data_IF_618958147992
#
_entry.id   IF_618958147992
#
_cell.length_a   1.000
_cell.length_b   1.000
_cell.length_c   1.000
_cell.angle_alpha   90.00
_cell.angle_beta   90.00
_cell.angle_gamma   90.00
#
_symmetry.space_group_name_H-M   'P 1'
#
loop_
_entity.id
_entity.type
_entity.pdbx_description
1 polymer ?
#
# COMPACT_ATOMS: atom_id res chain seq x y z
N UNK A 1 5.06 -3.63 1.78
CA UNK A 1 3.33 -3.43 2.19
C UNK A 1 3.00 -3.57 3.51
N UNK A 2 2.11 -2.25 3.95
CA UNK A 2 1.75 -2.04 5.09
C UNK A 2 1.69 -3.37 6.32
N UNK A 3 2.09 -3.22 7.07
CA UNK A 3 1.84 -4.64 8.36
C UNK A 3 0.93 -3.86 9.02
N UNK A 4 0.49 -4.39 10.34
CA UNK A 4 -0.25 -4.18 11.12
C UNK A 4 0.56 -2.72 12.40
N UNK A 5 1.69 -2.67 12.36
CA UNK A 5 2.54 -1.88 12.85
C UNK A 5 2.52 -0.98 12.08
N UNK A 6 1.75 -0.22 10.61
CA UNK A 6 1.81 1.14 10.20
C UNK A 6 0.55 1.52 10.72
N UNK A 7 -0.36 0.50 11.46
CA UNK A 7 -1.77 1.31 11.62
C UNK A 7 -2.18 1.52 13.02
N UNK A 8 -1.42 1.13 14.15
CA UNK A 8 -0.74 1.47 15.33
C UNK A 8 -0.77 3.15 15.70
N UNK A 9 -0.34 3.93 14.98
CA UNK A 9 -0.62 5.24 15.03
C UNK A 9 -2.08 5.95 14.52
N UNK A 10 -2.84 4.96 13.98
CA UNK A 10 -4.19 5.49 13.31
C UNK A 10 -4.88 5.13 14.18
N UNK A 11 -6.80 5.92 14.32
CA UNK A 11 -7.55 5.61 15.15
C UNK A 11 -8.93 5.56 14.22
N UNK A 12 -9.88 5.35 14.93
CA UNK A 12 -11.31 5.83 14.53
C UNK A 12 -11.69 6.90 13.88
N UNK A 13 -10.89 8.36 14.79
CA UNK A 13 -11.46 9.62 14.45
C UNK A 13 -11.02 9.84 12.46
N UNK A 14 -9.79 9.76 12.87
CA UNK A 14 -8.85 9.55 11.76
C UNK A 14 -9.28 8.87 10.67
N UNK A 15 -9.67 7.29 10.61
CA UNK A 15 -10.10 6.91 9.41
C UNK A 15 -11.77 7.53 9.25
N UNK A 16 -12.61 7.63 10.40
CA UNK A 16 -14.00 8.26 10.29
C UNK A 16 -13.95 9.42 9.14
N UNK A 17 -12.78 10.16 9.55
CA UNK A 17 -12.93 11.61 9.05
C UNK A 17 -12.25 11.13 7.54
N UNK A 18 -11.52 10.26 7.56
CA UNK A 18 -11.02 9.91 5.89
C UNK A 18 -12.32 9.26 5.16
N UNK A 19 -12.92 8.71 5.31
CA UNK A 19 -13.91 8.18 5.06
C UNK A 19 -15.33 9.43 4.75
N UNK A 20 -15.29 10.41 5.61
CA UNK A 20 -16.17 11.11 5.46
C UNK A 20 -16.12 12.18 4.49
N UNK A 21 -14.56 12.30 3.77
CA UNK A 21 -14.13 12.97 2.90
C UNK A 21 -14.73 12.36 1.67
N UNK A 22 -13.91 11.13 1.42
CA UNK A 22 -14.23 10.28 -0.03
C UNK A 22 -15.60 10.33 -0.41
N UNK A 23 -16.36 10.37 0.85
CA UNK A 23 -18.27 10.23 0.58
C UNK A 23 -18.62 11.91 0.27
N UNK A 24 -18.17 12.49 0.22
CA UNK A 24 -18.45 14.04 -0.05
C UNK A 24 -17.67 14.41 -1.48
N UNK A 25 -16.42 13.71 -1.69
CA UNK A 25 -15.66 13.82 -2.54
C UNK A 25 -16.97 12.45 -4.23
N UNK A 26 -16.94 11.63 -3.02
CA UNK A 26 -18.17 11.10 -4.59
C UNK A 26 -19.04 11.68 -4.55
N UNK A 27 -20.11 12.05 -3.49
CA UNK A 27 -21.06 12.98 -3.76
C UNK A 27 -21.41 13.81 -4.83
N UNK A 28 -20.32 14.82 -4.42
CA UNK A 28 -20.14 15.92 -5.60
C UNK A 28 -19.03 15.53 -6.70
N UNK A 29 -18.53 14.54 -6.54
CA UNK A 29 -18.33 13.65 -8.01
C UNK A 29 -16.83 14.35 -7.86
N UNK A 30 -15.98 14.62 -7.03
CA UNK A 30 -15.04 16.00 -7.46
C UNK A 30 -13.54 15.17 -8.17
N UNK A 31 -13.59 13.62 -7.74
CA UNK A 31 -13.18 12.67 -8.61
C UNK A 31 -12.70 12.16 -10.17
N UNK A 32 -13.81 13.42 -10.66
CA UNK A 32 -14.07 13.77 -12.32
C UNK A 32 -13.28 15.09 -12.50
N UNK A 33 -12.98 15.42 -11.42
CA UNK A 33 -12.72 17.01 -11.82
C UNK A 33 -11.02 16.81 -12.31
N UNK A 34 -10.48 17.40 -13.16
CA UNK A 34 -9.30 17.35 -13.94
C UNK A 34 -8.26 17.79 -13.12
N UNK A 35 -7.26 16.33 -12.84
CA UNK A 35 -6.04 17.24 -11.77
C UNK A 35 -6.55 16.71 -9.98
N UNK A 36 -8.09 16.85 -9.71
CA UNK A 36 -7.72 16.50 -8.78
C UNK A 36 -7.97 14.89 -7.66
N UNK A 37 -7.47 13.98 -8.73
CA UNK A 37 -7.38 12.95 -8.62
C UNK A 37 -6.86 12.18 -9.74
N UNK A 38 -5.46 12.37 -9.66
CA UNK A 38 -4.29 12.33 -10.65
C UNK A 38 -4.46 10.91 -10.77
N UNK A 39 -4.12 10.07 -12.33
CA UNK A 39 -4.43 8.55 -12.40
C UNK A 39 -2.59 8.60 -13.17
N UNK A 40 -1.92 7.30 -12.76
CA UNK A 40 -0.79 7.14 -13.46
C UNK A 40 -1.08 6.81 -14.92
N UNK A 41 -0.21 7.51 -15.79
CA UNK A 41 -0.27 7.34 -16.63
C UNK A 41 1.24 6.24 -17.57
N UNK A 42 1.88 5.37 -16.33
CA UNK A 42 3.12 4.79 -16.64
C UNK A 42 3.05 4.32 -16.82
N UNK A 43 3.97 3.21 -18.03
CA UNK A 43 3.28 2.04 -18.86
C UNK A 43 1.96 1.45 -19.43
N UNK A 44 1.27 2.80 -19.59
CA UNK A 44 -0.17 2.62 -20.26
C UNK A 44 -0.23 2.98 -21.87
N UNK A 45 -0.41 2.32 -22.54
CA UNK A 45 -0.56 2.93 -23.95
C UNK A 45 -1.97 4.26 -23.85
N UNK A 46 -2.12 4.42 -24.92
CA UNK A 46 -3.05 5.71 -25.32
C UNK A 46 -4.57 4.99 -25.28
N UNK A 47 -4.92 3.72 -25.50
CA UNK A 47 -6.69 3.54 -25.36
C UNK A 47 -6.46 2.94 -23.99
N UNK A 48 -5.46 2.42 -23.20
CA UNK A 48 -5.33 2.02 -21.77
C UNK A 48 -5.69 3.02 -20.67
N UNK A 49 -4.65 4.28 -21.23
CA UNK A 49 -5.42 5.22 -20.24
C UNK A 49 -6.95 6.23 -20.80
N UNK A 50 -7.38 6.10 -21.82
CA UNK A 50 -8.76 6.25 -22.01
C UNK A 50 -9.66 5.33 -21.20
N UNK A 51 -9.29 4.23 -20.79
CA UNK A 51 -10.07 2.84 -20.21
C UNK A 51 -10.13 3.15 -18.88
N UNK A 52 -8.79 3.46 -18.24
CA UNK A 52 -8.48 3.78 -16.95
C UNK A 52 -9.27 4.84 -16.66
N UNK A 53 -9.22 5.82 -17.13
CA UNK A 53 -10.02 7.27 -16.83
C UNK A 53 -11.22 6.78 -16.94
N UNK A 54 -12.29 5.91 -17.70
CA UNK A 54 -13.57 5.89 -17.62
C UNK A 54 -13.82 4.82 -16.49
N UNK A 55 -13.57 3.72 -16.08
CA UNK A 55 -13.16 2.97 -14.66
C UNK A 55 -12.92 3.60 -13.70
N UNK A 56 -12.01 4.78 -13.83
CA UNK A 56 -11.82 5.96 -12.46
C UNK A 56 -13.09 6.55 -12.29
N UNK A 57 -13.85 6.74 -13.12
CA UNK A 57 -15.36 8.05 -13.34
C UNK A 57 -16.28 6.61 -13.12
N UNK A 58 -16.04 5.46 -12.94
CA UNK A 58 -17.00 4.79 -13.01
C UNK A 58 -17.10 4.06 -11.71
N UNK A 59 -16.15 3.78 -11.23
CA UNK A 59 -15.55 2.76 -10.04
C UNK A 59 -15.08 3.50 -8.97
N UNK A 60 -14.41 5.06 -8.91
CA UNK A 60 -13.64 5.62 -8.35
C UNK A 60 -14.49 5.66 -6.73
N UNK A 61 -13.82 5.85 -5.24
CA UNK A 61 -15.14 5.56 -4.19
C UNK A 61 -16.12 4.52 -4.27
N UNK A 62 -16.12 3.51 -4.47
CA UNK A 62 -17.14 2.38 -4.49
C UNK A 62 -17.57 2.03 -3.07
N UNK A 63 -18.64 1.40 -3.23
CA UNK A 63 -18.44 0.61 -1.42
C UNK A 63 -17.20 0.08 -1.02
N UNK A 64 -16.84 -0.80 -1.88
CA UNK A 64 -15.99 -2.11 -1.32
C UNK A 64 -14.82 -1.15 -1.19
N UNK A 65 -14.43 0.21 -1.22
CA UNK A 65 -13.30 0.83 -0.91
C UNK A 65 -13.70 1.43 0.23
N UNK A 66 -15.00 2.19 0.21
CA UNK A 66 -15.51 2.60 1.14
C UNK A 66 -15.41 1.64 2.72
N UNK A 67 -16.00 0.23 2.39
CA UNK A 67 -15.77 -1.14 3.31
C UNK A 67 -14.85 -1.23 3.69
N UNK A 68 -13.63 -1.61 3.16
CA UNK A 68 -12.13 -1.83 3.07
C UNK A 68 -11.76 -0.52 3.85
N UNK A 69 -11.95 0.56 3.65
CA UNK A 69 -11.29 1.69 4.51
C UNK A 69 -11.90 1.43 6.41
N UNK A 70 -13.01 0.57 6.17
CA UNK A 70 -14.06 1.12 7.51
C UNK A 70 -13.35 -0.16 8.58
N UNK A 71 -12.84 -1.26 8.00
CA UNK A 71 -12.58 -2.38 8.48
C UNK A 71 -10.90 -2.84 8.96
N UNK A 72 -9.99 -1.38 8.31
CA UNK A 72 -8.86 -1.33 8.48
C UNK A 72 -8.25 -1.68 9.93
N UNK A 73 -8.57 -1.03 10.63
CA UNK A 73 -8.43 -1.37 11.85
C UNK A 73 -8.41 -2.35 12.66
N UNK A 74 -9.45 -2.97 12.69
CA UNK A 74 -10.05 -4.25 13.35
C UNK A 74 -8.69 -5.70 12.71
N UNK A 75 -9.17 -5.50 11.20
CA UNK A 75 -8.11 -6.43 10.60
C UNK A 75 -6.85 -6.18 10.94
N UNK A 76 -5.98 -5.34 11.09
CA UNK A 76 -5.27 -4.91 11.46
C UNK A 76 -4.74 -5.32 13.50
N UNK A 77 -5.40 -5.37 13.73
CA UNK A 77 -5.88 -5.98 14.97
C UNK A 77 -5.75 -7.31 14.83
N UNK A 78 -6.94 -7.98 14.13
CA UNK A 78 -6.99 -9.53 14.07
C UNK A 78 -5.38 -9.93 13.67
N UNK A 79 -4.89 -9.13 12.68
CA UNK A 79 -3.41 -9.91 12.20
C UNK A 79 -2.43 -10.02 12.98
N UNK A 80 -2.55 -8.78 13.59
CA UNK A 80 -1.43 -8.71 14.93
C UNK A 80 -2.23 -9.62 16.35
N UNK A 81 -2.87 -10.19 16.39
CA UNK A 81 -3.25 -11.22 17.47
C UNK A 81 -3.39 -12.28 17.32
N UNK A 82 -3.27 -12.55 15.86
CA UNK A 82 -2.79 -14.14 15.18
C UNK A 82 -1.19 -14.47 15.29
N UNK A 83 -0.71 -13.74 16.07
CA UNK A 83 0.81 -14.00 16.54
C UNK A 83 1.75 -14.04 15.28
N UNK A 84 3.33 -14.17 15.64
CA UNK A 84 4.12 -14.89 14.77
C UNK A 84 4.21 -15.33 13.64
N UNK A 85 4.72 -14.95 12.41
CA UNK A 85 4.88 -16.13 11.21
C UNK A 85 6.13 -16.48 11.55
N UNK A 86 5.94 -17.91 11.43
CA UNK A 86 7.30 -18.67 11.22
C UNK A 86 7.59 -19.19 9.39
N UNK A 87 8.21 -18.37 9.01
CA UNK A 87 8.78 -18.78 7.51
C UNK A 87 9.83 -18.18 7.31
N UNK A 88 10.56 -18.27 6.15
CA UNK A 88 11.93 -17.03 5.99
C UNK A 88 11.57 -16.27 5.60
N UNK A 89 11.10 -15.01 5.77
CA UNK A 89 10.61 -14.09 4.99
C UNK A 89 11.52 -12.52 3.97
N UNK A 90 11.42 -12.41 2.89
CA UNK A 90 12.17 -11.38 2.25
C UNK A 90 11.17 -10.30 1.73
N UNK A 91 11.32 -9.06 2.57
CA UNK A 91 10.72 -7.60 2.50
C UNK A 91 11.42 -7.01 1.95
N UNK A 92 11.11 -6.25 1.11
CA UNK A 92 11.29 -5.04 0.47
C UNK A 92 10.46 -3.85 0.51
N UNK A 93 11.36 -2.45 0.67
CA UNK A 93 10.54 -1.39 1.59
C UNK A 93 11.63 -0.46 0.37
N UNK A 94 10.58 0.86 -0.01
CA UNK A 94 10.69 1.95 -0.43
C UNK A 94 11.18 2.79 0.43
N UNK A 95 11.23 4.26 -0.13
CA UNK A 95 11.53 5.45 1.22
C UNK A 95 10.56 6.03 2.09
N UNK A 96 9.50 4.96 1.70
CA UNK A 96 8.55 5.87 2.51
C UNK A 96 7.65 7.11 2.34
N UNK A 97 8.59 8.55 1.72
CA UNK A 97 7.83 9.60 1.50
C UNK A 97 6.59 9.56 0.70
N UNK A 98 5.83 8.91 0.06
CA UNK A 98 4.77 8.69 -0.69
C UNK A 98 3.85 8.34 0.45
N UNK A 99 3.89 7.47 1.52
CA UNK A 99 2.89 6.65 2.71
C UNK A 99 2.78 7.15 3.54
N UNK A 100 3.64 7.14 4.93
CA UNK A 100 3.75 7.63 5.88
C UNK A 100 4.81 7.86 6.44
N UNK A 101 5.15 8.83 7.59
CA UNK A 101 6.19 8.94 8.25
C UNK A 101 6.61 7.75 9.33
N UNK A 102 5.81 6.85 9.61
CA UNK A 102 6.24 5.53 10.05
C UNK A 102 7.05 4.71 9.26
N UNK A 103 6.46 4.37 8.18
CA UNK A 103 6.37 3.57 7.02
C UNK A 103 8.28 2.82 7.13
N UNK A 104 9.48 3.37 7.21
CA UNK A 104 10.14 3.06 7.51
C UNK A 104 10.61 2.50 8.87
N UNK A 105 10.48 3.04 9.80
CA UNK A 105 10.21 2.60 11.04
C UNK A 105 9.40 1.30 11.61
N UNK A 106 8.14 1.34 10.75
CA UNK A 106 6.99 0.47 11.35
C UNK A 106 7.84 -0.98 10.30
N UNK A 107 8.53 -1.37 9.05
CA UNK A 107 8.71 -2.19 8.29
C UNK A 107 9.85 -2.57 8.77
N UNK A 108 10.87 -1.58 9.79
CA UNK A 108 12.09 -2.13 10.33
C UNK A 108 11.82 -3.37 11.63
N UNK A 109 10.67 -2.40 12.28
CA UNK A 109 9.82 -3.06 13.44
C UNK A 109 9.47 -5.12 12.92
N UNK A 110 9.09 -4.57 12.27
CA UNK A 110 7.92 -6.18 11.78
C UNK A 110 9.12 -6.78 11.23
N UNK A 111 10.11 -6.58 9.96
CA UNK A 111 11.30 -7.20 9.95
C UNK A 111 12.17 -7.98 10.95
N UNK A 112 12.48 -7.39 11.45
CA UNK A 112 12.84 -7.96 13.40
C UNK A 112 12.10 -8.76 13.70
N UNK A 113 11.19 -8.66 14.07
CA UNK A 113 9.84 -9.48 14.87
C UNK A 113 9.35 -10.81 14.08
N UNK A 114 9.85 -10.58 13.04
CA UNK A 114 9.63 -12.32 12.12
C UNK A 114 10.71 -12.59 11.77
N UNK A 115 12.17 -12.37 11.95
CA UNK A 115 13.52 -12.55 11.91
C UNK A 115 13.64 -12.42 10.38
N UNK A 116 12.92 -11.86 9.05
CA UNK A 116 12.81 -11.30 7.83
C UNK A 116 14.23 -10.34 7.57
N UNK A 117 14.52 -11.00 6.54
CA UNK A 117 15.58 -10.02 5.61
C UNK A 117 15.04 -8.79 4.97
N UNK A 118 15.51 -7.75 5.14
CA UNK A 118 14.50 -6.68 4.95
C UNK A 118 15.69 -5.86 4.22
N UNK A 119 15.32 -5.26 2.63
CA UNK A 119 15.69 -4.81 1.86
C UNK A 119 15.39 -3.63 1.68
N UNK A 120 16.45 -2.37 1.79
CA UNK A 120 15.39 -1.02 1.22
C UNK A 120 16.53 -0.29 0.39
N UNK A 121 15.14 0.53 -0.67
CA UNK A 121 15.21 1.23 -2.21
C UNK A 121 15.24 2.55 -1.62
N UNK A 122 15.90 3.68 -2.07
CA UNK A 122 15.87 4.78 -2.33
C UNK A 122 14.85 5.11 -3.57
N UNK A 123 13.62 4.41 -4.02
CA UNK A 123 12.31 4.84 -4.77
C UNK A 123 11.57 5.31 -4.34
N UNK A 124 10.45 5.69 -4.92
CA UNK A 124 9.15 5.80 -4.78
C UNK A 124 8.37 4.31 -4.44
N UNK A 125 6.74 4.62 -3.79
CA UNK A 125 6.17 3.41 -3.39
C UNK A 125 5.83 2.18 -4.06
N UNK A 126 5.86 2.44 -5.44
CA UNK A 126 5.92 1.37 -6.37
C UNK A 126 7.07 0.76 -6.99
N UNK A 127 7.84 0.17 -5.68
CA UNK A 127 9.34 -0.66 -5.81
C UNK A 127 9.51 -1.34 -6.85
N UNK A 128 8.54 -2.19 -7.54
CA UNK A 128 8.70 -2.98 -8.68
C UNK A 128 8.48 -2.43 -9.96
N UNK A 129 8.18 -1.21 -9.99
CA UNK A 129 9.11 -0.25 -11.11
C UNK A 129 10.13 0.21 -11.41
N UNK A 130 10.28 0.54 -10.31
CA UNK A 130 12.04 0.99 -10.24
C UNK A 130 13.39 -0.06 -9.97
N UNK A 131 13.02 -1.36 -9.52
CA UNK A 131 13.91 -1.83 -8.68
C UNK A 131 13.69 -3.65 -8.89
N UNK A 132 12.70 -3.89 -10.21
CA UNK A 132 12.26 -5.23 -10.63
C UNK A 132 13.66 -6.29 -10.55
N UNK A 133 14.45 -5.82 -11.72
CA UNK A 133 15.83 -6.33 -11.89
C UNK A 133 16.44 -6.63 -10.38
N UNK A 134 17.03 -5.66 -10.15
CA UNK A 134 17.34 -5.47 -8.45
C UNK A 134 16.55 -7.03 -7.53
N UNK A 135 15.26 -6.81 -7.65
CA UNK A 135 14.75 -7.75 -6.31
C UNK A 135 14.56 -8.80 -7.39
N UNK A 136 14.37 -8.94 -8.23
CA UNK A 136 14.66 -10.40 -9.16
C UNK A 136 15.41 -11.16 -8.27
N UNK A 137 16.75 -10.50 -8.65
CA UNK A 137 18.29 -11.19 -8.34
C UNK A 137 18.37 -11.47 -6.78
N UNK A 138 17.81 -10.44 -5.93
CA UNK A 138 17.88 -10.87 -4.40
C UNK A 138 16.54 -12.21 -4.00
N UNK A 139 15.29 -12.08 -4.87
CA UNK A 139 14.49 -13.06 -4.52
C UNK A 139 15.55 -14.72 -4.91
N UNK A 140 15.77 -14.38 -6.16
CA UNK A 140 16.31 -15.75 -6.34
C UNK A 140 17.81 -16.16 -5.51
N UNK A 141 18.62 -15.22 -4.97
CA UNK A 141 19.52 -15.36 -4.24
C UNK A 141 18.77 -15.94 -2.55
N UNK A 142 17.96 -15.49 -2.45
CA UNK A 142 17.42 -15.56 -0.92
C UNK A 142 16.94 -17.53 -0.98
N UNK A 143 16.15 -17.43 -2.01
CA UNK A 143 15.26 -19.16 -2.32
C UNK A 143 16.47 -19.90 -2.16
N UNK A 144 17.47 -19.64 -3.50
CA UNK A 144 18.16 -20.57 -3.10
C UNK A 144 19.32 -20.94 -1.85
N UNK A 145 19.08 -19.62 -0.76
CA UNK A 145 19.36 -19.66 0.22
C UNK A 145 18.81 -20.41 1.38
N UNK A 146 17.64 -20.93 1.39
CA UNK A 146 16.74 -21.53 1.67
C UNK A 146 16.87 -23.00 0.88
N UNK A 147 17.51 -24.06 2.06
CA UNK A 147 17.61 -24.99 1.81
C UNK A 147 16.02 -26.07 2.13
#
# INVERSE_FOLDING_TARGET
MATPLEYEHWNNKKVNKSIKMIKIAKKYNLHKISGLYPLSTRCLTIEERKQQKMLMKRNAFNICYINEGKQVLENSKIVNDAGNIECPMLLFSSNGKQIDKYWIESQQKYASAVRGKLIYYNCGHYIHYYKSNEMCKEIISFVDSLD
#
